data_IF_862621518122
#
_entry.id   IF_862621518122
#
_cell.length_a   1.000
_cell.length_b   1.000
_cell.length_c   1.000
_cell.angle_alpha   90.00
_cell.angle_beta   90.00
_cell.angle_gamma   90.00
#
_symmetry.space_group_name_H-M   'P 1'
#
loop_
_entity.id
_entity.type
_entity.pdbx_description
1 polymer ?
#
# COMPACT_ATOMS: atom_id res chain seq x y z
N UNK A 1 -10.01 11.36 23.95
CA UNK A 1 -9.00 11.95 22.47
C UNK A 1 -9.60 11.37 21.22
N UNK A 2 -9.20 11.68 19.96
CA UNK A 2 -10.28 11.28 18.68
C UNK A 2 -9.16 10.06 18.47
N UNK A 3 -9.62 8.97 17.95
CA UNK A 3 -9.27 7.93 17.04
C UNK A 3 -9.34 8.34 15.15
N UNK A 4 -7.89 7.55 15.38
CA UNK A 4 -7.74 7.78 13.95
C UNK A 4 -7.09 6.57 12.74
N UNK A 5 -7.79 6.26 12.17
CA UNK A 5 -7.34 5.43 11.33
C UNK A 5 -7.38 5.74 9.90
N UNK A 6 -6.01 5.03 9.43
CA UNK A 6 -6.10 5.75 7.99
C UNK A 6 -6.39 4.18 6.98
N UNK A 7 -7.32 4.62 5.84
CA UNK A 7 -7.43 3.18 4.51
C UNK A 7 -6.60 3.75 3.85
N UNK A 8 -5.68 3.25 2.72
CA UNK A 8 -5.16 2.90 1.67
C UNK A 8 -5.58 2.21 0.60
N UNK A 9 -6.98 2.11 -0.13
CA UNK A 9 -7.10 1.19 -0.64
C UNK A 9 -6.69 1.59 -1.99
N UNK A 10 -6.61 0.38 -2.98
CA UNK A 10 -5.70 0.33 -4.59
C UNK A 10 -6.69 -0.19 -5.53
N UNK A 11 -7.05 0.79 -6.20
CA UNK A 11 -7.84 0.48 -7.36
C UNK A 11 -7.39 0.21 -9.04
N UNK A 12 -7.74 -0.92 -9.59
CA UNK A 12 -7.26 -1.57 -10.84
C UNK A 12 -7.39 -0.43 -12.08
N UNK A 13 -6.66 0.88 -11.95
CA UNK A 13 -6.96 2.19 -12.71
C UNK A 13 -6.47 2.93 -12.59
N UNK A 14 -5.89 4.08 -14.18
CA UNK A 14 -5.27 4.96 -14.22
C UNK A 14 -6.35 5.81 -15.02
N UNK A 15 -7.50 5.68 -15.59
CA UNK A 15 -8.38 6.73 -15.84
C UNK A 15 -8.98 7.59 -15.12
N UNK A 16 -8.71 8.67 -15.75
CA UNK A 16 -9.00 9.81 -14.97
C UNK A 16 -10.53 10.12 -14.42
N UNK A 17 -11.35 9.77 -15.44
CA UNK A 17 -12.93 9.96 -15.04
C UNK A 17 -13.54 8.85 -14.14
N UNK A 18 -12.56 7.92 -13.80
CA UNK A 18 -12.94 6.67 -13.17
C UNK A 18 -12.27 6.85 -11.60
N UNK A 19 -11.13 7.71 -11.53
CA UNK A 19 -10.50 8.06 -10.64
C UNK A 19 -10.83 9.27 -10.16
N UNK A 20 -11.46 10.06 -10.47
CA UNK A 20 -12.24 11.48 -10.37
C UNK A 20 -13.91 10.73 -9.22
N UNK A 21 -14.37 9.82 -9.65
CA UNK A 21 -15.41 9.15 -9.75
C UNK A 21 -15.19 8.73 -7.61
N UNK A 22 -14.39 7.38 -7.94
CA UNK A 22 -13.47 6.78 -7.26
C UNK A 22 -13.13 8.30 -5.87
N UNK A 23 -12.49 8.91 -6.21
CA UNK A 23 -12.42 10.11 -5.32
C UNK A 23 -13.35 10.49 -4.54
N UNK A 24 -14.36 11.24 -5.53
CA UNK A 24 -15.36 12.04 -4.97
C UNK A 24 -16.32 10.90 -4.09
N UNK A 25 -16.62 9.59 -3.98
CA UNK A 25 -17.32 9.13 -2.76
C UNK A 25 -16.30 9.15 -1.49
N UNK A 26 -15.20 9.17 -1.49
CA UNK A 26 -14.19 9.39 -0.38
C UNK A 26 -14.33 10.45 0.15
N UNK A 27 -14.08 11.60 -0.62
CA UNK A 27 -14.69 13.12 -0.27
C UNK A 27 -15.74 13.49 0.06
N UNK A 28 -17.06 12.93 -0.49
CA UNK A 28 -18.46 12.82 0.16
C UNK A 28 -18.86 12.30 1.47
N UNK A 29 -17.65 11.47 1.83
CA UNK A 29 -18.26 10.74 3.19
C UNK A 29 -17.81 11.73 4.29
N UNK A 30 -18.75 11.78 5.36
CA UNK A 30 -18.69 12.45 6.83
C UNK A 30 -17.62 12.15 7.76
N UNK A 31 -16.54 12.84 7.70
CA UNK A 31 -15.60 12.40 8.48
C UNK A 31 -14.54 11.81 8.19
N UNK A 32 -14.28 11.70 6.92
CA UNK A 32 -13.37 11.39 5.90
C UNK A 32 -12.28 12.10 5.51
N UNK A 33 -11.05 12.32 5.69
CA UNK A 33 -10.42 13.29 5.17
C UNK A 33 -9.23 12.61 3.92
N UNK A 34 -9.22 13.04 3.09
CA UNK A 34 -8.43 12.37 1.72
C UNK A 34 -6.99 13.24 2.24
N UNK A 35 -5.87 12.22 2.42
CA UNK A 35 -4.41 12.73 2.65
C UNK A 35 -3.39 12.92 1.33
N UNK A 36 -4.04 11.89 0.60
CA UNK A 36 -2.86 11.89 -0.78
C UNK A 36 -3.48 10.66 -1.89
N UNK A 37 -3.78 10.83 -2.93
CA UNK A 37 -3.67 10.07 -4.26
C UNK A 37 -2.65 9.72 -4.55
N UNK A 38 -2.21 8.34 -5.73
CA UNK A 38 -1.38 8.28 -6.60
C UNK A 38 -1.99 7.72 -7.86
N UNK A 39 -1.93 8.21 -9.57
CA UNK A 39 -2.67 7.74 -10.35
C UNK A 39 -1.54 7.58 -11.36
N UNK A 40 -1.20 6.31 -11.92
CA UNK A 40 0.20 5.87 -12.66
C UNK A 40 -0.32 5.11 -14.50
N UNK A 41 0.02 5.34 -15.24
CA UNK A 41 -0.22 4.74 -16.46
C UNK A 41 0.36 3.38 -16.62
N UNK A 42 2.01 3.53 -16.18
CA UNK A 42 2.67 2.49 -16.38
C UNK A 42 2.38 1.31 -15.60
N UNK A 43 1.80 1.63 -14.07
CA UNK A 43 0.94 0.79 -13.49
C UNK A 43 -0.15 0.65 -13.39
N UNK A 44 -1.01 1.54 -14.21
CA UNK A 44 -2.41 1.38 -14.24
C UNK A 44 -3.17 0.73 -12.80
N UNK A 45 -2.78 1.61 -12.13
CA UNK A 45 -3.43 1.68 -10.80
C UNK A 45 -3.48 3.07 -10.14
N UNK A 46 -4.60 3.02 -9.04
CA UNK A 46 -4.99 4.46 -8.12
C UNK A 46 -4.98 3.82 -6.65
N UNK A 47 -3.64 4.00 -5.57
CA UNK A 47 -3.69 4.03 -4.53
C UNK A 47 -4.06 4.93 -4.48
N UNK A 48 -4.95 5.49 -3.01
CA UNK A 48 -5.93 6.71 -1.93
C UNK A 48 -4.99 6.27 -0.95
N UNK A 49 -4.48 7.22 -0.13
CA UNK A 49 -4.95 7.75 1.55
C UNK A 49 -5.87 8.32 2.09
N UNK A 50 -6.33 8.02 2.65
CA UNK A 50 -7.26 9.20 3.83
C UNK A 50 -7.68 8.31 5.14
N UNK A 51 -8.00 9.23 5.89
CA UNK A 51 -8.10 8.93 7.11
C UNK A 51 -9.22 9.35 7.87
N UNK A 52 -10.14 8.77 8.49
CA UNK A 52 -11.04 9.27 10.10
C UNK A 52 -11.56 8.28 11.04
N UNK A 53 -12.90 8.02 11.74
CA UNK A 53 -12.68 7.21 12.61
C UNK A 53 -13.88 5.95 12.10
N UNK A 54 -13.47 5.11 13.00
CA UNK A 54 -13.71 3.63 12.32
C UNK A 54 -14.98 3.55 11.50
N UNK A 55 -16.58 4.24 11.83
CA UNK A 55 -17.18 4.19 11.01
C UNK A 55 -17.48 4.76 9.95
N UNK A 56 -16.76 6.30 10.04
CA UNK A 56 -16.66 7.00 8.81
C UNK A 56 -15.92 6.16 7.35
N UNK A 57 -14.12 5.64 7.69
CA UNK A 57 -13.37 5.18 7.30
C UNK A 57 -14.12 4.00 6.67
N UNK A 58 -14.52 3.02 7.29
CA UNK A 58 -15.31 2.03 6.72
C UNK A 58 -16.42 2.55 5.77
N UNK A 59 -17.18 3.51 6.29
CA UNK A 59 -17.99 3.99 4.82
C UNK A 59 -17.54 4.77 3.59
N UNK A 60 -16.41 5.49 3.57
CA UNK A 60 -15.63 5.71 2.84
C UNK A 60 -14.81 4.56 1.98
N UNK A 61 -14.08 3.24 2.34
CA UNK A 61 -13.78 2.65 1.68
C UNK A 61 -15.08 1.68 1.30
N UNK A 62 -15.81 1.13 1.66
CA UNK A 62 -16.98 0.58 1.27
C UNK A 62 -17.89 1.58 -0.72
N UNK A 63 -18.13 2.99 -0.21
CA UNK A 63 -18.78 3.70 -1.32
C UNK A 63 -17.50 4.08 -2.52
N UNK A 64 -16.61 3.82 -2.17
CA UNK A 64 -14.85 4.32 -3.33
C UNK A 64 -15.49 2.76 -4.11
N UNK A 65 -15.47 1.38 -2.96
CA UNK A 65 -15.15 0.05 -3.28
C UNK A 65 -16.54 -0.41 -4.57
N UNK A 66 -17.52 0.50 -4.10
CA UNK A 66 -18.93 0.32 -4.51
C UNK A 66 -18.68 0.47 -6.48
N UNK A 67 -18.19 1.82 -6.35
CA UNK A 67 -17.99 2.40 -7.19
C UNK A 67 -17.00 2.18 -8.14
N UNK A 68 -16.29 1.78 -7.39
CA UNK A 68 -14.76 1.11 -8.49
C UNK A 68 -15.43 -0.19 -9.07
N UNK A 69 -16.49 -0.88 -8.49
CA UNK A 69 -16.18 -2.41 -9.18
C UNK A 69 -17.68 -2.18 -10.74
N UNK A 70 -17.98 -0.61 -10.37
CA UNK A 70 -19.51 -0.55 -11.11
C UNK A 70 -18.86 -0.07 -12.30
N UNK A 71 -17.49 0.87 -12.25
CA UNK A 71 -16.62 1.30 -13.20
C UNK A 71 -15.53 0.45 -13.94
N UNK A 72 -14.77 -0.41 -13.15
CA UNK A 72 -13.62 -0.70 -13.67
C UNK A 72 -14.12 -2.27 -14.26
N UNK A 73 -13.59 -2.90 -15.40
CA UNK A 73 -14.00 -4.59 -16.02
C UNK A 73 -12.25 -4.57 -16.42
N UNK A 74 -11.80 -5.55 -15.50
CA UNK A 74 -10.78 -6.40 -15.06
C UNK A 74 -10.54 -7.23 -16.47
N UNK A 75 -11.38 -7.65 -16.79
CA UNK A 75 -11.11 -8.47 -17.90
C UNK A 75 -10.17 -7.76 -19.20
N UNK A 76 -10.52 -6.41 -19.13
CA UNK A 76 -9.70 -5.38 -20.06
C UNK A 76 -8.51 -4.75 -19.50
N UNK A 77 -8.31 -4.90 -18.22
CA UNK A 77 -7.34 -4.00 -17.59
C UNK A 77 -5.87 -4.96 -17.73
N UNK A 78 -4.66 -4.00 -17.93
CA UNK A 78 -3.22 -4.65 -17.97
C UNK A 78 -2.46 -3.21 -17.27
N UNK A 79 -1.23 -3.84 -16.75
CA UNK A 79 -0.51 -2.83 -15.81
C UNK A 79 0.21 -3.99 -15.82
N UNK A 80 1.36 -3.35 -14.98
CA UNK A 80 2.78 -3.31 -14.45
C UNK A 80 2.72 -3.90 -13.30
N UNK A 81 1.94 -3.25 -12.13
CA UNK A 81 1.05 -3.88 -10.94
C UNK A 81 0.79 -5.09 -11.06
N UNK A 82 1.14 -6.06 -10.01
CA UNK A 82 0.45 -7.10 -9.83
C UNK A 82 -0.71 -7.07 -9.39
N UNK A 83 -1.96 -7.16 -9.62
CA UNK A 83 -3.78 -6.87 -9.27
C UNK A 83 -4.16 -8.28 -9.37
N UNK A 84 -5.35 -8.46 -8.45
CA UNK A 84 -6.04 -9.21 -8.18
C UNK A 84 -7.67 -8.97 -8.82
N UNK A 85 -8.18 -7.65 -8.95
CA UNK A 85 -9.35 -7.39 -8.82
C UNK A 85 -9.34 -5.60 -9.03
N UNK A 86 -10.63 -5.21 -8.91
CA UNK A 86 -10.99 -3.83 -9.45
C UNK A 86 -10.45 -3.22 -8.41
N UNK A 87 -11.00 -3.54 -6.99
CA UNK A 87 -10.45 -3.16 -6.21
C UNK A 87 -9.48 -4.32 -5.03
N UNK A 88 -8.13 -3.85 -5.49
CA UNK A 88 -7.39 -4.77 -5.46
C UNK A 88 -7.22 -5.65 -3.68
N UNK A 89 -6.26 -4.32 -3.28
CA UNK A 89 -6.31 -4.27 -1.50
C UNK A 89 -6.69 -2.97 -0.73
N UNK A 90 -7.53 -3.43 0.24
CA UNK A 90 -8.37 -2.10 0.94
C UNK A 90 -7.74 -2.41 2.81
N UNK A 91 -6.29 -2.12 2.87
CA UNK A 91 -6.06 -1.96 3.98
C UNK A 91 -6.69 -0.66 5.38
N UNK A 92 -6.57 -1.72 6.52
CA UNK A 92 -7.07 -0.48 7.46
C UNK A 92 -5.74 -0.52 8.90
N UNK A 93 -5.02 1.19 8.86
CA UNK A 93 -3.82 1.16 9.30
C UNK A 93 -4.27 1.95 10.98
N UNK A 94 -3.89 1.26 11.77
CA UNK A 94 -4.19 2.11 13.20
C UNK A 94 -3.11 3.29 13.57
N UNK A 95 -4.10 4.81 13.89
CA UNK A 95 -2.57 5.90 13.41
C UNK A 95 -2.69 6.06 14.94
N UNK A 96 -3.81 6.76 15.85
CA UNK A 96 -3.77 7.28 16.81
C UNK A 96 -5.22 6.60 18.06
N UNK A 97 -5.30 6.25 18.79
CA UNK A 97 -5.88 5.46 19.71
C UNK A 97 -6.56 4.75 19.41
N UNK A 98 -6.18 3.93 18.71
CA UNK A 98 -6.87 2.67 18.12
C UNK A 98 -5.76 1.50 17.93
N UNK A 99 -6.28 0.22 18.68
CA UNK A 99 -5.83 -0.66 18.53
C UNK A 99 -5.24 -1.68 17.52
N UNK A 100 -4.81 -2.47 17.12
CA UNK A 100 -4.68 -3.77 15.82
C UNK A 100 -5.56 -3.69 16.32
N UNK A 101 -6.15 -4.51 16.79
CA UNK A 101 -7.59 -5.56 16.94
C UNK A 101 -8.66 -4.83 16.49
N UNK A 102 -9.20 -3.44 16.39
CA UNK A 102 -9.76 -2.52 16.05
C UNK A 102 -10.44 -2.85 14.43
N UNK A 103 -8.49 -2.39 13.73
CA UNK A 103 -8.76 -2.64 12.04
C UNK A 103 -8.99 -3.77 11.84
N UNK A 104 -8.28 -4.71 12.44
CA UNK A 104 -8.58 -6.40 12.36
C UNK A 104 -10.32 -6.43 11.74
N UNK A 105 -10.94 -6.29 12.64
CA UNK A 105 -12.59 -5.95 13.12
C UNK A 105 -13.13 -5.13 11.89
N UNK A 106 -12.68 -4.33 11.87
CA UNK A 106 -12.56 -3.16 10.35
C UNK A 106 -12.93 -3.52 9.20
N UNK A 107 -11.77 -4.56 8.84
CA UNK A 107 -11.20 -5.50 7.18
C UNK A 107 -11.87 -6.62 7.86
N UNK A 108 -12.56 -7.22 8.52
CA UNK A 108 -13.69 -8.06 8.34
C UNK A 108 -14.71 -7.81 8.19
N UNK A 109 -15.42 -6.50 8.58
CA UNK A 109 -16.86 -6.06 8.34
C UNK A 109 -17.14 -5.19 6.90
N UNK A 110 -15.89 -4.74 6.62
CA UNK A 110 -15.50 -4.41 5.14
C UNK A 110 -16.01 -5.72 4.29
N UNK A 111 -15.08 -6.18 4.46
CA UNK A 111 -15.05 -7.51 3.56
C UNK A 111 -15.74 -8.40 3.76
N UNK A 112 -17.01 -8.83 4.25
CA UNK A 112 -17.94 -9.01 4.36
C UNK A 112 -19.23 -8.65 3.62
N UNK A 113 -19.10 -7.25 4.21
CA UNK A 113 -20.20 -6.40 3.45
C UNK A 113 -20.04 -6.17 2.22
N UNK A 114 -18.64 -6.36 1.64
CA UNK A 114 -18.45 -5.60 0.37
C UNK A 114 -18.76 -7.54 -0.55
N UNK A 115 -18.12 -8.44 0.08
CA UNK A 115 -18.85 -9.69 -0.18
C UNK A 115 -20.59 -10.02 -0.60
N UNK A 116 -21.26 -9.77 0.48
CA UNK A 116 -22.96 -9.51 0.28
C UNK A 116 -23.48 -8.75 -0.80
N UNK A 117 -22.49 -8.10 -0.53
CA UNK A 117 -23.29 -6.71 -1.74
C UNK A 117 -22.90 -7.05 -2.81
N UNK A 118 -21.99 -6.96 -2.98
CA UNK A 118 -21.35 -7.04 -4.50
C UNK A 118 -20.86 -8.30 -5.42
N UNK A 119 -20.91 -9.50 -4.39
CA UNK A 119 -20.53 -10.86 -4.84
C UNK A 119 -19.28 -11.14 -5.11
N UNK A 120 -18.26 -10.30 -4.62
CA UNK A 120 -17.14 -10.46 -5.07
C UNK A 120 -16.47 -11.23 -3.85
N UNK A 121 -15.86 -12.22 -4.39
CA UNK A 121 -14.88 -13.47 -3.47
C UNK A 121 -14.00 -12.11 -2.26
N UNK A 122 -14.19 -12.33 -1.44
CA UNK A 122 -12.92 -11.38 -0.23
C UNK A 122 -11.86 -12.26 0.42
N UNK A 123 -10.18 -11.79 0.42
CA UNK A 123 -9.40 -12.26 1.21
C UNK A 123 -8.98 -11.49 2.20
N UNK A 124 -9.00 -12.09 3.57
CA UNK A 124 -8.34 -11.50 4.48
C UNK A 124 -6.91 -11.29 4.52
N UNK A 125 -5.94 -10.73 4.93
CA UNK A 125 -4.52 -10.66 4.48
C UNK A 125 -4.01 -9.65 6.17
N UNK A 126 -2.34 -9.86 5.87
CA UNK A 126 -1.80 -9.56 7.05
C UNK A 126 -2.50 -9.29 8.45
N UNK A 127 -2.47 -8.52 9.33
CA UNK A 127 -2.76 -8.93 10.90
C UNK A 127 -3.82 -9.89 11.13
N UNK A 128 -5.09 -8.97 10.15
CA UNK A 128 -6.25 -10.03 9.66
C UNK A 128 -6.46 -11.16 9.09
N UNK A 129 -5.57 -11.79 8.71
CA UNK A 129 -5.65 -13.13 8.13
C UNK A 129 -5.90 -14.29 8.94
N UNK A 130 -6.27 -14.95 8.37
CA UNK A 130 -7.36 -16.62 8.86
C UNK A 130 -6.29 -17.42 9.00
N UNK A 131 -5.36 -17.67 7.98
CA UNK A 131 -4.23 -18.41 7.84
C UNK A 131 -3.03 -17.83 7.43
N UNK A 132 -1.90 -18.23 8.46
CA UNK A 132 -0.24 -17.80 8.10
C UNK A 132 -0.22 -17.62 6.82
N UNK A 133 -0.31 -18.48 5.83
CA UNK A 133 0.06 -18.29 4.38
C UNK A 133 -0.79 -16.52 3.67
N UNK A 134 -1.87 -16.40 4.36
CA UNK A 134 -2.68 -15.41 3.85
C UNK A 134 -1.83 -13.95 4.26
N UNK A 135 -0.68 -13.99 5.67
CA UNK A 135 -0.46 -13.03 6.00
C UNK A 135 0.29 -11.75 4.93
N UNK A 136 0.88 -12.92 3.70
CA UNK A 136 1.58 -12.38 2.54
C UNK A 136 0.68 -12.00 1.69
N UNK A 137 0.81 -10.93 1.53
CA UNK A 137 -0.15 -10.07 0.02
C UNK A 137 0.55 -11.24 -1.50
N UNK A 138 1.38 -11.30 -1.57
CA UNK A 138 1.81 -11.92 -2.73
C UNK A 138 1.91 -13.15 -2.81
N UNK A 139 1.37 -14.46 -2.00
CA UNK A 139 1.08 -15.27 -1.76
C UNK A 139 -0.47 -15.73 -2.37
N UNK A 140 -1.21 -14.40 -1.69
CA UNK A 140 -2.67 -14.53 -2.15
C UNK A 140 -2.82 -13.62 -3.89
N UNK A 141 -1.75 -13.13 -4.39
CA UNK A 141 -2.06 -12.57 -5.39
C UNK A 141 -0.58 -13.16 -6.60
N UNK A 142 -0.94 -14.24 -6.11
CA UNK A 142 -0.22 -15.24 -6.69
C UNK A 142 -1.02 -15.68 -8.01
N UNK A 143 -0.61 -15.55 -9.24
CA UNK A 143 -1.24 -15.76 -10.28
C UNK A 143 -1.67 -14.53 -10.43
N UNK A 144 -1.94 -13.50 -9.88
CA UNK A 144 -2.98 -12.37 -10.45
C UNK A 144 -4.31 -12.37 -11.11
N UNK A 145 -5.10 -11.58 -11.28
CA UNK A 145 -6.10 -11.42 -12.17
C UNK A 145 -6.37 -13.32 -12.98
N UNK A 146 -5.14 -13.14 -14.15
CA UNK A 146 -5.55 -14.06 -15.24
C UNK A 146 -5.46 -15.49 -14.90
N UNK A 147 -5.08 -16.26 -13.41
CA UNK A 147 -4.83 -17.15 -13.35
C UNK A 147 -6.01 -17.35 -11.67
N UNK A 148 -6.65 -16.01 -11.20
CA UNK A 148 -7.42 -16.27 -10.09
C UNK A 148 -8.49 -17.32 -10.33
N UNK A 149 -9.52 -17.62 -11.30
CA UNK A 149 -10.34 -18.70 -11.13
C UNK A 149 -10.29 -20.01 -11.55
N UNK A 150 -8.62 -20.41 -11.76
CA UNK A 150 -7.85 -21.69 -11.51
C UNK A 150 -7.39 -21.76 -10.05
N UNK A 151 -7.17 -20.67 -9.33
CA UNK A 151 -6.43 -20.58 -8.56
C UNK A 151 -7.69 -21.13 -7.10
N UNK A 152 -8.43 -19.76 -7.65
CA UNK A 152 -9.96 -20.13 -5.98
C UNK A 152 -10.55 -20.95 -5.72
N UNK A 153 -10.42 -21.93 -6.94
CA UNK A 153 -11.17 -23.39 -6.80
C UNK A 153 -10.59 -24.34 -6.14
N UNK A 154 -8.70 -24.15 -5.86
CA UNK A 154 -8.33 -25.16 -4.67
C UNK A 154 -8.79 -24.57 -3.34
N UNK A 155 -8.73 -25.88 -3.06
CA UNK A 155 -9.21 -25.96 -1.00
C UNK A 155 -8.40 -24.96 -0.35
N UNK A 156 -7.09 -24.79 -0.71
CA UNK A 156 -6.50 -24.24 0.51
C UNK A 156 -6.63 -22.43 -0.26
N UNK A 157 -7.10 -22.50 -1.15
CA UNK A 157 -7.17 -20.92 -2.12
C UNK A 157 -8.85 -20.14 -2.03
N UNK A 158 -9.73 -21.07 -1.26
CA UNK A 158 -10.95 -20.19 -1.01
C UNK A 158 -11.14 -19.16 -0.49
N UNK A 159 -11.61 -18.08 -0.73
CA UNK A 159 -11.93 -16.60 -0.26
C UNK A 159 -12.42 -16.64 1.40
N UNK A 160 -12.04 -16.00 1.96
CA UNK A 160 -12.83 -15.78 3.61
C UNK A 160 -14.22 -15.25 3.44
N UNK A 161 -14.43 -14.68 2.54
CA UNK A 161 -15.89 -14.61 2.34
C UNK A 161 -16.42 -14.34 0.94
N UNK A 162 -17.71 -14.43 0.51
CA UNK A 162 -18.01 -14.78 -0.78
C UNK A 162 -17.53 -16.01 -1.42
N UNK A 163 -18.07 -15.84 -2.55
CA UNK A 163 -18.33 -16.83 -3.66
C UNK A 163 -16.75 -17.38 -4.02
N UNK A 164 -16.66 -18.81 -3.96
CA UNK A 164 -15.86 -19.50 -4.51
C UNK A 164 -15.25 -19.43 -5.91
N UNK A 165 -15.43 -18.33 -5.97
CA UNK A 165 -15.59 -18.12 -8.19
C UNK A 165 -14.89 -16.53 -8.50
N UNK A 166 -14.30 -16.03 -9.29
CA UNK A 166 -14.18 -14.60 -9.69
C UNK A 166 -15.25 -13.65 -9.31
N UNK A 167 -15.69 -12.62 -9.45
CA UNK A 167 -16.78 -11.92 -10.08
C UNK A 167 -16.12 -11.46 -11.18
N UNK A 168 -17.10 -11.77 -12.44
CA UNK A 168 -17.04 -11.46 -13.43
C UNK A 168 -15.95 -9.74 -14.53
N UNK A 169 -16.16 -9.08 -13.84
CA UNK A 169 -15.90 -7.72 -14.64
C UNK A 169 -14.76 -7.34 -13.00
N UNK A 170 -14.97 -7.91 -11.89
CA UNK A 170 -14.53 -6.98 -11.38
C UNK A 170 -13.31 -7.98 -10.04
N UNK A 171 -13.10 -9.50 -10.41
CA UNK A 171 -11.99 -10.15 -9.87
C UNK A 171 -12.55 -10.32 -8.74
N UNK A 172 -11.03 -10.05 -7.52
CA UNK A 172 -11.26 -10.57 -6.41
C UNK A 172 -10.57 -9.49 -5.08
N UNK A 173 -10.73 -8.87 -4.44
CA UNK A 173 -10.93 -8.20 -3.09
C UNK A 173 -9.45 -8.62 -2.24
N UNK A 174 -8.65 -8.19 -2.17
CA UNK A 174 -7.91 -8.45 -0.80
C UNK A 174 -8.37 -7.13 0.67
N UNK A 175 -8.72 -7.43 1.66
CA UNK A 175 -8.72 -6.68 2.72
C UNK A 175 -8.06 -7.15 4.31
N UNK A 176 -7.43 -5.69 5.18
CA UNK A 176 -7.16 -6.07 5.96
C UNK A 176 -6.50 -5.49 7.13
N UNK A 177 -5.93 -5.43 8.13
CA UNK A 177 -4.89 -4.51 8.88
C UNK A 177 -3.74 -5.00 9.02
N UNK A 178 -2.76 -3.51 8.92
CA UNK A 178 -1.10 -3.66 9.13
C UNK A 178 -0.96 -2.69 9.53
N UNK A 179 0.49 -2.28 9.98
CA UNK A 179 1.24 -1.72 10.59
C UNK A 179 1.64 -0.12 9.50
N UNK A 180 1.72 0.73 9.83
CA UNK A 180 2.20 1.73 8.70
C UNK A 180 3.60 1.57 7.80
N UNK A 181 3.19 1.37 6.31
CA UNK A 181 4.23 0.98 5.76
C UNK A 181 5.15 2.24 5.29
N UNK A 182 6.40 2.56 4.80
CA UNK A 182 6.99 3.46 4.00
C UNK A 182 6.59 3.34 2.25
N UNK A 183 5.78 3.17 1.58
CA UNK A 183 6.04 3.36 0.30
C UNK A 183 7.69 4.09 -0.52
N UNK A 184 8.43 3.80 -0.90
CA UNK A 184 9.48 4.16 -1.77
C UNK A 184 10.18 4.08 -3.18
N UNK A 185 9.83 4.32 -3.81
CA UNK A 185 10.37 4.23 -5.55
C UNK A 185 11.06 4.97 -5.74
N UNK A 186 12.33 4.69 -6.75
CA UNK A 186 13.59 5.10 -6.98
C UNK A 186 13.99 4.82 -8.46
N UNK A 187 13.88 6.31 -8.94
CA UNK A 187 14.12 5.93 -10.52
C UNK A 187 15.53 5.88 -10.84
N UNK A 188 15.58 5.15 -11.72
CA UNK A 188 16.87 4.62 -12.36
C UNK A 188 17.28 4.79 -13.55
N UNK A 189 18.65 5.59 -13.76
CA UNK A 189 18.72 6.04 -15.22
C UNK A 189 18.88 4.66 -16.66
N UNK A 190 18.32 3.85 -16.60
CA UNK A 190 18.63 2.87 -17.56
C UNK A 190 17.15 2.39 -17.84
N UNK A 191 16.98 2.11 -19.63
CA UNK A 191 15.99 1.33 -19.63
C UNK A 191 15.76 -0.41 -19.82
N UNK A 192 16.64 -0.94 -19.22
CA UNK A 192 17.11 -2.51 -19.15
C UNK A 192 16.44 -2.68 -17.82
N UNK A 193 15.06 -3.16 -18.13
CA UNK A 193 14.32 -3.91 -17.08
C UNK A 193 15.45 -5.32 -16.48
N UNK A 194 15.73 -5.91 -17.14
CA UNK A 194 16.68 -6.61 -16.83
C UNK A 194 17.49 -6.61 -15.19
N UNK A 195 18.44 -5.27 -15.68
CA UNK A 195 19.38 -4.98 -14.90
C UNK A 195 18.21 -4.48 -13.58
N UNK A 196 17.03 -3.40 -14.12
CA UNK A 196 16.14 -2.97 -12.67
C UNK A 196 15.84 -4.47 -11.94
N UNK A 197 15.63 -5.31 -12.18
CA UNK A 197 14.83 -6.53 -11.84
C UNK A 197 16.31 -7.30 -10.43
N UNK A 198 17.30 -7.44 -11.38
CA UNK A 198 18.41 -7.70 -10.76
C UNK A 198 18.56 -6.97 -9.48
N UNK A 199 18.52 -5.58 -9.62
CA UNK A 199 18.95 -4.28 -8.15
C UNK A 199 17.02 -4.87 -7.48
N UNK A 200 16.22 -5.17 -7.96
CA UNK A 200 14.54 -5.08 -7.47
C UNK A 200 15.22 -6.29 -6.16
N UNK A 201 15.46 -7.78 -6.77
CA UNK A 201 15.73 -8.96 -6.30
C UNK A 201 16.59 -8.80 -5.30
N UNK A 202 17.71 -8.29 -4.92
CA UNK A 202 18.91 -7.93 -3.73
C UNK A 202 18.33 -7.00 -2.81
N UNK A 203 17.33 -6.51 -3.05
CA UNK A 203 16.21 -5.74 -1.81
C UNK A 203 15.46 -6.38 -1.60
N UNK A 204 14.53 -7.57 -2.23
CA UNK A 204 13.34 -7.88 -1.57
C UNK A 204 13.40 -9.14 -0.85
N UNK A 205 12.85 -8.91 0.38
CA UNK A 205 12.97 -10.26 1.35
C UNK A 205 12.85 -11.78 0.77
N UNK A 206 12.23 -11.96 0.08
CA UNK A 206 12.26 -13.52 -0.27
C UNK A 206 13.07 -13.80 -1.17
N UNK A 207 13.92 -12.76 -1.79
CA UNK A 207 14.98 -13.45 -3.02
C UNK A 207 16.43 -13.11 -1.91
N UNK A 208 16.58 -13.25 -0.70
CA UNK A 208 17.73 -12.96 -0.08
C UNK A 208 18.16 -11.17 0.26
N UNK A 209 17.04 -10.79 0.01
CA UNK A 209 17.48 -9.24 0.63
C UNK A 209 17.10 -8.28 2.25
N UNK A 210 16.47 -7.86 2.13
CA UNK A 210 16.54 -7.22 3.64
C UNK A 210 14.76 -7.74 4.29
N UNK A 211 14.57 -8.39 5.50
CA UNK A 211 13.70 -9.07 5.50
C UNK A 211 12.36 -8.25 5.39
N UNK A 212 12.18 -6.94 6.01
CA UNK A 212 10.65 -6.32 5.74
C UNK A 212 10.56 -5.29 4.42
N UNK A 213 11.41 -5.62 3.41
CA UNK A 213 11.49 -4.97 2.05
C UNK A 213 10.72 -6.14 0.95
N UNK A 214 9.76 -5.22 0.49
CA UNK A 214 9.12 -5.93 -1.08
C UNK A 214 9.64 -5.29 -1.86
N UNK A 215 10.15 -5.77 -3.01
CA UNK A 215 10.83 -4.65 -4.07
C UNK A 215 10.47 -4.99 -5.53
N UNK A 216 9.92 -4.54 -6.65
CA UNK A 216 9.98 -4.53 -8.14
C UNK A 216 10.33 -3.66 -8.59
N UNK A 217 10.99 -4.26 -9.82
CA UNK A 217 11.10 -3.26 -10.75
C UNK A 217 9.99 -3.02 -11.97
N UNK A 218 10.24 -1.91 -12.45
CA UNK A 218 9.13 -1.23 -13.15
C UNK A 218 9.68 -0.73 -14.32
N UNK A 219 9.38 -0.63 -15.91
CA UNK A 219 9.67 0.75 -16.70
C UNK A 219 8.68 1.56 -16.91
N UNK A 220 9.40 2.95 -17.05
CA UNK A 220 8.55 4.24 -17.47
C UNK A 220 8.70 4.33 -18.83
N UNK A 221 7.90 3.58 -19.65
CA UNK A 221 8.62 3.66 -21.12
C UNK A 221 8.56 5.15 -21.50
N UNK A 222 7.71 6.19 -21.33
CA UNK A 222 7.62 7.64 -21.45
C UNK A 222 8.83 8.38 -21.51
N UNK A 223 9.22 8.08 -19.87
CA UNK A 223 11.02 8.25 -19.59
C UNK A 223 12.27 7.84 -19.70
N UNK A 224 11.68 6.62 -20.63
CA UNK A 224 13.38 5.86 -21.00
C UNK A 224 13.89 5.16 -19.71
N UNK A 225 13.06 5.04 -18.61
CA UNK A 225 13.87 4.60 -17.61
C UNK A 225 13.05 3.53 -16.68
N UNK A 226 13.57 3.23 -15.90
CA UNK A 226 13.39 1.58 -14.86
C UNK A 226 13.11 2.88 -13.45
N UNK A 227 11.85 1.99 -12.75
CA UNK A 227 12.20 2.39 -11.24
C UNK A 227 11.90 1.00 -10.48
N UNK A 228 12.64 1.27 -9.52
CA UNK A 228 12.40 0.53 -8.42
C UNK A 228 11.70 0.65 -7.31
N UNK A 229 10.42 0.14 -6.92
CA UNK A 229 9.05 0.10 -6.20
C UNK A 229 9.49 -0.76 -5.32
N UNK A 230 9.42 0.33 -3.55
CA UNK A 230 9.66 -0.55 -2.29
C UNK A 230 8.45 -0.87 -1.79
N UNK A 231 8.17 -1.37 -0.77
CA UNK A 231 7.23 -1.59 0.32
C UNK A 231 7.74 -1.91 1.78
N UNK A 232 8.46 -1.22 2.61
CA UNK A 232 9.08 -1.21 3.62
C UNK A 232 8.10 -1.07 4.77
N UNK A 233 7.86 -2.58 5.19
CA UNK A 233 7.02 -3.00 6.26
C UNK A 233 7.24 -2.62 7.50
N UNK A 234 8.40 -2.32 7.69
CA UNK A 234 8.38 -2.35 9.45
C UNK A 234 9.84 -1.13 9.32
N UNK A 235 10.02 0.17 9.23
CA UNK A 235 11.38 0.87 9.02
C UNK A 235 11.74 1.23 10.03
N UNK A 236 11.39 0.48 11.27
CA UNK A 236 12.10 1.13 12.68
C UNK A 236 13.21 -0.14 12.30
N UNK A 237 12.82 -1.30 12.02
CA UNK A 237 13.76 -2.50 12.22
C UNK A 237 15.08 -2.37 10.81
N UNK A 238 14.01 -1.77 9.81
CA UNK A 238 15.06 -1.70 8.23
C UNK A 238 15.01 -0.38 7.94
N UNK A 239 15.48 0.71 8.67
CA UNK A 239 15.26 1.49 7.79
C UNK A 239 15.40 2.36 7.07
N UNK A 240 15.06 3.29 5.78
CA UNK A 240 14.88 3.72 4.69
C UNK A 240 16.18 4.38 4.65
N UNK A 241 17.34 4.65 5.11
CA UNK A 241 19.00 4.99 4.76
C UNK A 241 19.43 3.94 4.13
N UNK A 242 19.05 2.37 5.13
CA UNK A 242 19.92 1.43 5.19
C UNK A 242 19.50 0.64 3.54
N UNK A 243 18.13 0.76 3.59
CA UNK A 243 17.41 -0.11 2.24
C UNK A 243 18.30 0.73 0.79
N UNK A 244 18.28 2.55 0.95
CA UNK A 244 18.88 3.28 0.37
C UNK A 244 20.16 3.03 -0.36
N UNK A 245 21.18 3.18 0.99
CA UNK A 245 22.54 2.86 0.61
C UNK A 245 22.75 1.73 -0.20
N UNK A 246 21.86 0.45 0.37
CA UNK A 246 22.36 -0.96 -0.17
C UNK A 246 21.80 -0.63 -2.10
N UNK A 247 20.37 -0.61 -2.24
CA UNK A 247 20.01 0.23 -3.85
C UNK A 247 21.52 1.40 -4.57
N UNK A 248 21.66 1.99 -3.56
CA UNK A 248 22.53 2.68 -4.48
C UNK A 248 24.58 1.91 -4.86
N UNK A 249 24.86 0.93 -3.65
CA UNK A 249 25.41 -0.31 -3.94
C UNK A 249 25.14 -0.95 -5.35
N UNK A 250 23.99 -1.25 -5.59
CA UNK A 250 23.46 -2.05 -6.58
C UNK A 250 23.41 -1.51 -7.66
N UNK A 251 22.98 -0.05 -7.79
CA UNK A 251 22.71 0.34 -8.68
C UNK A 251 24.85 0.89 -9.39
N UNK A 252 25.35 1.09 -8.21
CA UNK A 252 26.79 1.33 -8.83
C UNK A 252 27.67 -0.34 -9.61
N UNK A 253 27.36 -1.02 -9.18
CA UNK A 253 27.20 -2.46 -9.83
C UNK A 253 27.16 -2.42 -11.25
N UNK A 254 26.25 -2.01 -11.20
CA UNK A 254 25.24 -2.01 -13.00
C UNK A 254 26.10 -0.80 -13.90
N UNK A 255 27.08 0.29 -12.80
CA UNK A 255 27.11 1.39 -13.77
C UNK A 255 26.02 2.22 -14.19
N UNK A 256 24.35 1.94 -13.53
CA UNK A 256 23.21 2.71 -13.54
C UNK A 256 23.08 3.76 -12.54
N UNK A 257 22.77 5.55 -12.82
CA UNK A 257 23.03 6.22 -12.18
C UNK A 257 21.57 6.08 -11.30
N UNK A 258 21.50 6.66 -10.18
CA UNK A 258 19.73 7.35 -9.71
C UNK A 258 19.54 8.84 -10.14
N UNK A 259 18.49 8.35 -10.97
CA UNK A 259 17.78 9.77 -11.27
C UNK A 259 17.09 10.46 -10.41
N UNK A 260 16.26 10.10 -9.48
CA UNK A 260 15.46 10.71 -8.55
C UNK A 260 14.66 9.62 -7.46
N UNK A 261 14.12 10.07 -6.55
CA UNK A 261 13.05 9.39 -6.14
C UNK A 261 11.91 9.51 -5.15
N UNK A 262 10.78 9.11 -4.70
CA UNK A 262 9.71 9.69 -4.41
C UNK A 262 9.26 8.48 -3.19
N UNK A 263 8.52 9.25 -2.45
CA UNK A 263 7.30 8.38 -1.76
C UNK A 263 6.18 8.06 -2.05
N UNK A 264 5.79 7.15 -2.08
CA UNK A 264 4.56 6.83 -2.63
C UNK A 264 3.19 6.58 -1.33
N UNK A 265 2.39 7.71 -1.79
CA UNK A 265 1.71 8.35 -0.10
C UNK A 265 2.08 8.72 0.84
N UNK A 266 1.52 8.49 2.27
CA UNK A 266 2.19 9.14 3.32
C UNK A 266 3.73 8.98 3.67
N UNK A 267 4.18 9.34 4.23
CA UNK A 267 5.84 8.82 4.86
C UNK A 267 5.46 8.85 6.34
N UNK A 268 5.98 7.84 6.49
CA UNK A 268 6.43 7.71 8.38
C UNK A 268 7.51 9.12 8.87
N UNK A 269 7.12 9.97 9.63
CA UNK A 269 8.10 11.06 10.37
C UNK A 269 9.42 9.99 10.60
N UNK A 270 9.33 8.95 11.33
CA UNK A 270 10.08 8.08 12.10
C UNK A 270 11.22 8.21 10.69
N UNK A 271 11.30 7.70 9.84
CA UNK A 271 11.81 7.28 8.51
C UNK A 271 12.72 8.14 7.98
N UNK A 272 11.79 9.64 8.46
CA UNK A 272 12.78 10.79 7.35
C UNK A 272 13.84 11.09 8.40
N UNK A 273 13.25 11.23 9.77
CA UNK A 273 14.25 11.91 11.17
C UNK A 273 15.43 10.72 10.93
N UNK A 274 15.09 9.08 11.25
CA UNK A 274 16.55 8.58 10.69
C UNK A 274 17.07 8.50 9.69
N UNK A 275 16.45 8.86 8.40
CA UNK A 275 17.57 9.36 7.28
C UNK A 275 18.63 10.63 7.66
N UNK A 276 17.45 11.86 7.89
CA UNK A 276 18.27 13.06 8.18
C UNK A 276 19.23 12.43 9.21
N UNK A 277 19.07 11.87 10.40
CA UNK A 277 20.21 11.23 11.35
C UNK A 277 21.33 10.71 10.93
N UNK A 278 21.38 9.74 9.69
CA UNK A 278 22.31 9.00 9.32
C UNK A 278 22.82 9.53 8.71
N UNK A 279 22.66 10.31 7.50
CA UNK A 279 23.20 11.42 7.00
C UNK A 279 23.97 12.45 7.28
N UNK A 280 23.39 12.91 7.88
CA UNK A 280 23.66 14.14 8.51
C UNK A 280 24.34 14.75 9.77
N UNK A 281 25.05 13.39 10.39
CA UNK A 281 25.18 12.40 11.60
C UNK A 281 24.83 13.71 12.76
N UNK A 282 23.99 13.74 13.03
CA UNK A 282 23.41 14.32 13.83
C UNK A 282 22.87 13.52 15.42
N UNK A 283 23.42 13.83 16.21
CA UNK A 283 23.29 13.22 17.62
C UNK A 283 21.82 13.74 18.26
N UNK A 284 20.78 12.84 18.70
CA UNK A 284 19.70 12.79 19.36
C UNK A 284 18.75 13.79 18.91
N UNK A 285 18.57 13.65 17.52
CA UNK A 285 17.45 14.13 16.67
C UNK A 285 16.43 13.19 16.85
N UNK A 286 15.08 13.34 18.02
CA UNK A 286 13.92 12.91 17.86
C UNK A 286 12.54 13.30 17.69
N UNK A 287 11.75 12.71 17.27
CA UNK A 287 10.14 13.73 16.92
C UNK A 287 10.34 14.95 18.10
N UNK A 288 10.57 14.53 19.32
CA UNK A 288 10.26 16.00 19.96
C UNK A 288 11.36 17.35 19.76
N UNK A 289 12.04 17.18 18.98
CA UNK A 289 13.16 17.94 18.39
C UNK A 289 13.14 18.75 16.69
N UNK A 290 11.76 18.16 16.17
CA UNK A 290 11.08 18.47 15.23
C UNK A 290 9.99 19.35 15.80
N UNK A 291 10.05 21.05 15.25
CA UNK A 291 9.21 21.73 15.38
C UNK A 291 7.66 21.81 16.18
N UNK A 292 6.84 21.36 14.87
CA UNK A 292 5.87 20.74 14.84
C UNK A 292 5.40 20.16 15.58
N UNK A 293 6.01 18.84 15.76
CA UNK A 293 5.79 17.89 16.56
C UNK A 293 6.14 17.94 17.69
N UNK A 294 6.82 19.09 18.32
CA UNK A 294 7.20 19.41 19.90
C UNK A 294 5.82 20.25 19.77
N UNK A 295 5.14 21.06 19.44
CA UNK A 295 4.36 21.65 19.65
C UNK A 295 3.23 20.85 19.41
N UNK A 296 2.73 20.17 18.38
CA UNK A 296 1.55 19.14 18.56
C UNK A 296 1.35 18.48 19.90
N UNK A 297 2.57 17.81 20.48
CA UNK A 297 2.81 17.04 21.65
C UNK A 297 2.66 17.60 22.89
N UNK A 298 3.33 19.28 22.65
CA UNK A 298 3.09 19.84 24.09
C UNK A 298 1.76 20.47 23.77
N UNK A 299 0.91 20.94 22.98
CA UNK A 299 -0.54 21.16 23.09
C UNK A 299 -1.67 19.98 23.15
N UNK A 300 -1.01 18.53 22.82
CA UNK A 300 -1.86 17.16 23.59
C UNK A 300 -1.61 16.77 24.82
N UNK A 301 -0.64 17.28 25.55
CA UNK A 301 -0.05 16.87 26.67
C UNK A 301 -0.46 18.01 27.89
N UNK A 302 -1.00 19.46 27.36
CA UNK A 302 -1.41 20.43 27.98
C UNK A 302 -0.57 21.35 28.67
N UNK A 303 0.45 21.76 27.49
CA UNK A 303 1.68 22.27 28.09
C UNK A 303 2.74 21.68 28.72
N UNK A 304 2.69 20.56 29.37
CA UNK A 304 3.83 20.00 30.20
C UNK A 304 4.65 19.48 29.48
N UNK A 305 5.92 19.69 29.12
CA UNK A 305 7.71 19.62 28.59
C UNK A 305 7.65 18.71 29.86
N UNK A 306 8.11 17.45 29.45
CA UNK A 306 9.00 16.29 30.07
C UNK A 306 10.32 16.08 29.39
#
# INVERSE_FOLDING_TARGET
>A
MKEIIECVPNFSTSNMKVVESILKEIKATKNVFLLDHTSDNYYNRLVVSFFGDKKSVLEGALNSAYKAIGLIDMRTHKGQHPRLGAVDVVPFIPIKNVKMKDCMELAKKFGRTLAEKCGVPVYLYGKAATRPEREDLDWIRKGEYEKLAELIAKPERKPDFGPVKPHETAGATITGAREVTAGFNVNLGTSDLNIAKKIAKALHCKKGGFSNVKAMAALIPEKKMTQIGMSISDYEKTPLYRVFEMLKAECSRYNVPILGSEFCGMTPLKALIDTATYYLKIDNLTENRVLEMAIQNAIEKGGALE
#
